data_IF_185124441046
#
_entry.id   IF_185124441046
#
_cell.length_a   1.000
_cell.length_b   1.000
_cell.length_c   1.000
_cell.angle_alpha   90.00
_cell.angle_beta   90.00
_cell.angle_gamma   90.00
#
_symmetry.space_group_name_H-M   'P 1'
#
loop_
_entity.id
_entity.type
_entity.pdbx_description
1 polymer ?
#
# COMPACT_ATOMS: atom_id res chain seq x y z
N UNK A 1 18.18 18.74 -6.78
CA UNK A 1 16.82 17.55 -8.30
C UNK A 1 17.89 18.00 -9.81
N UNK A 2 17.86 17.30 -10.70
CA UNK A 2 18.78 17.43 -11.79
C UNK A 2 17.58 16.81 -12.63
N UNK A 3 16.54 17.61 -13.31
CA UNK A 3 15.82 17.04 -14.21
C UNK A 3 16.38 16.76 -15.68
N UNK A 4 16.10 16.16 -16.08
CA UNK A 4 16.21 14.99 -17.42
C UNK A 4 14.76 14.84 -18.11
N UNK A 5 15.01 14.57 -19.60
CA UNK A 5 13.86 14.49 -20.99
C UNK A 5 13.10 13.29 -20.42
N UNK A 6 14.02 11.56 -20.17
CA UNK A 6 13.37 10.73 -20.02
C UNK A 6 13.52 9.84 -18.56
N UNK A 7 12.79 8.74 -18.91
CA UNK A 7 12.70 7.88 -17.59
C UNK A 7 14.30 7.17 -18.13
N UNK A 8 14.79 7.08 -19.01
CA UNK A 8 16.00 5.98 -19.72
C UNK A 8 17.17 7.12 -18.81
N UNK A 9 17.38 8.58 -19.29
CA UNK A 9 18.33 9.07 -19.09
C UNK A 9 18.12 9.32 -17.32
N UNK A 10 16.97 9.37 -16.05
CA UNK A 10 17.05 9.00 -15.64
C UNK A 10 17.15 7.96 -14.46
N UNK A 11 17.96 6.87 -15.13
CA UNK A 11 18.03 5.55 -14.69
C UNK A 11 19.73 4.74 -15.64
N UNK A 12 20.22 6.32 -15.74
CA UNK A 12 21.40 5.61 -16.12
C UNK A 12 22.82 5.56 -15.66
N UNK A 13 22.54 5.88 -14.50
CA UNK A 13 23.28 6.01 -13.11
C UNK A 13 23.29 4.76 -12.25
N UNK A 14 22.54 3.63 -12.40
CA UNK A 14 22.18 2.88 -12.02
C UNK A 14 23.31 1.83 -12.24
N UNK A 15 24.02 0.95 -11.30
CA UNK A 15 25.44 0.22 -11.37
C UNK A 15 24.66 -1.23 -11.03
N UNK A 16 25.16 -2.16 -11.71
CA UNK A 16 25.13 -3.94 -11.19
C UNK A 16 25.42 -3.83 -9.72
N UNK A 17 24.66 -4.75 -9.46
CA UNK A 17 25.08 -5.03 -7.91
C UNK A 17 23.98 -4.14 -7.11
N UNK A 18 23.70 -2.60 -7.86
CA UNK A 18 22.34 -2.70 -6.70
C UNK A 18 21.28 -2.74 -6.37
N UNK A 19 20.86 -2.43 -4.53
CA UNK A 19 19.20 -2.69 -4.33
C UNK A 19 18.09 -1.45 -4.33
N UNK A 20 17.35 -1.81 -5.40
CA UNK A 20 16.69 -0.61 -6.00
C UNK A 20 15.32 -1.29 -5.36
N UNK A 21 14.90 0.14 -4.29
CA UNK A 21 13.23 -0.28 -4.06
C UNK A 21 12.27 0.73 -5.01
N UNK A 22 11.41 -0.06 -5.29
CA UNK A 22 10.31 0.38 -6.45
C UNK A 22 9.21 0.82 -5.04
N UNK A 23 8.36 2.40 -5.90
CA UNK A 23 7.37 3.00 -4.92
C UNK A 23 6.16 1.71 -5.33
N UNK A 24 4.94 1.74 -4.73
CA UNK A 24 4.50 0.26 -4.25
C UNK A 24 3.04 1.07 -5.08
N UNK A 25 1.95 0.24 -5.27
CA UNK A 25 0.23 -0.16 -4.87
C UNK A 25 0.50 0.90 -6.26
N UNK A 26 -1.05 1.74 -6.10
CA UNK A 26 -1.66 2.26 -7.49
C UNK A 26 -0.25 3.71 -7.89
N UNK A 27 0.83 4.08 -7.10
CA UNK A 27 1.98 4.84 -7.21
C UNK A 27 2.91 4.20 -8.25
N UNK A 28 2.73 2.89 -8.16
CA UNK A 28 3.74 1.98 -9.07
C UNK A 28 4.22 3.28 -10.21
N UNK A 29 5.51 3.23 -10.33
CA UNK A 29 6.05 4.42 -11.63
C UNK A 29 6.43 3.54 -12.75
N UNK A 30 5.31 3.02 -13.53
CA UNK A 30 5.75 2.22 -14.78
C UNK A 30 6.81 2.78 -15.68
N UNK A 31 6.77 4.00 -16.19
CA UNK A 31 7.47 4.46 -17.10
C UNK A 31 9.10 4.27 -16.88
N UNK A 32 9.18 4.13 -15.12
CA UNK A 32 10.65 4.03 -14.56
C UNK A 32 10.96 2.84 -14.31
N UNK A 33 10.03 1.72 -14.57
CA UNK A 33 9.79 0.15 -14.34
C UNK A 33 10.23 0.03 -15.92
N UNK A 34 9.93 0.83 -17.31
CA UNK A 34 9.94 0.35 -18.19
C UNK A 34 11.09 0.65 -18.90
N UNK A 35 11.80 1.68 -18.33
CA UNK A 35 13.19 2.35 -18.53
C UNK A 35 14.28 1.03 -18.01
N UNK A 36 13.96 1.09 -16.63
CA UNK A 36 14.67 0.16 -15.68
C UNK A 36 14.38 -1.31 -16.57
N UNK A 37 13.63 -1.87 -16.91
CA UNK A 37 14.01 -2.94 -17.67
C UNK A 37 14.90 -3.08 -19.02
N UNK A 38 15.17 -2.01 -19.71
CA UNK A 38 15.72 -1.98 -20.81
C UNK A 38 16.99 -1.34 -20.36
N UNK A 39 17.27 -0.89 -19.18
CA UNK A 39 18.77 -0.29 -18.77
C UNK A 39 19.28 -1.74 -18.22
N UNK A 40 18.44 -2.82 -17.14
CA UNK A 40 18.79 -3.84 -16.64
C UNK A 40 19.50 -4.93 -17.71
N UNK A 41 19.04 -4.50 -18.86
CA UNK A 41 19.85 -5.83 -19.89
C UNK A 41 21.38 -5.59 -20.64
N UNK A 42 21.59 -4.49 -19.84
CA UNK A 42 23.41 -4.28 -19.85
C UNK A 42 24.00 -4.00 -18.61
N UNK A 43 23.28 -4.88 -17.41
CA UNK A 43 23.45 -4.85 -16.03
C UNK A 43 23.57 -5.87 -15.38
N UNK A 44 24.31 -6.26 -14.49
CA UNK A 44 24.16 -8.08 -13.78
C UNK A 44 23.81 -7.66 -12.31
N UNK A 45 23.14 -8.49 -11.86
CA UNK A 45 22.66 -8.44 -10.59
C UNK A 45 22.07 -7.49 -9.92
N UNK A 46 21.37 -6.97 -10.63
CA UNK A 46 20.31 -5.59 -9.92
C UNK A 46 18.93 -6.51 -8.92
N UNK A 47 18.88 -6.32 -7.97
CA UNK A 47 17.76 -6.63 -7.06
C UNK A 47 16.34 -5.58 -6.86
N UNK A 48 15.74 -5.94 -7.56
CA UNK A 48 14.27 -4.86 -7.76
C UNK A 48 13.32 -5.29 -6.32
N UNK A 49 13.36 -4.72 -5.11
CA UNK A 49 12.65 -4.59 -4.28
C UNK A 49 10.94 -4.09 -4.07
N UNK A 50 10.38 -4.56 -3.96
CA UNK A 50 9.01 -4.37 -3.63
C UNK A 50 7.90 -4.72 -2.31
N UNK A 51 7.21 -4.09 -2.55
CA UNK A 51 5.95 -5.05 -1.62
C UNK A 51 4.84 -4.95 -2.56
N UNK A 52 4.25 -4.12 -3.48
CA UNK A 52 3.23 -5.37 -4.33
C UNK A 52 3.42 -3.53 -5.51
N UNK A 53 3.82 -4.19 -6.88
CA UNK A 53 4.05 -3.60 -7.99
C UNK A 53 2.69 -3.64 -8.87
N UNK A 54 1.93 -3.08 -9.75
CA UNK A 54 0.67 -2.97 -10.60
C UNK A 54 1.62 -2.99 -11.67
N UNK A 55 1.14 -3.13 -12.88
CA UNK A 55 1.49 -3.12 -14.49
C UNK A 55 3.24 -3.24 -14.53
N UNK A 56 3.83 -4.42 -13.95
CA UNK A 56 5.39 -4.70 -13.78
C UNK A 56 5.41 -5.85 -15.10
N UNK A 57 4.63 -6.06 -15.74
CA UNK A 57 5.17 -6.78 -16.97
C UNK A 57 6.52 -6.54 -17.81
N UNK A 58 7.20 -5.64 -17.52
CA UNK A 58 8.52 -4.96 -18.11
C UNK A 58 9.94 -5.66 -17.37
N UNK A 59 9.32 -5.74 -16.34
CA UNK A 59 10.52 -5.72 -15.31
C UNK A 59 10.30 -7.21 -14.75
N UNK A 60 9.58 -8.45 -15.25
CA UNK A 60 9.23 -9.59 -14.87
C UNK A 60 9.43 -10.23 -16.20
N UNK A 61 9.65 -9.95 -17.23
CA UNK A 61 10.42 -10.67 -18.56
C UNK A 61 11.27 -11.16 -18.12
N UNK A 62 10.80 -12.82 -18.49
CA UNK A 62 11.54 -13.95 -18.35
C UNK A 62 13.56 -13.41 -19.19
N UNK A 63 13.26 -12.27 -20.03
CA UNK A 63 15.08 -12.17 -20.30
C UNK A 63 15.65 -11.51 -19.97
N UNK A 64 15.04 -10.75 -18.20
CA UNK A 64 15.76 -10.48 -17.50
C UNK A 64 16.59 -11.31 -16.26
N UNK A 65 16.62 -12.46 -16.59
CA UNK A 65 16.85 -13.70 -15.98
C UNK A 65 18.46 -13.55 -15.73
N UNK A 66 19.16 -13.62 -14.54
CA UNK A 66 20.33 -13.13 -14.19
C UNK A 66 20.65 -11.74 -14.29
N UNK A 67 19.94 -10.77 -14.92
CA UNK A 67 19.94 -9.34 -14.59
C UNK A 67 19.54 -8.42 -13.85
N UNK A 68 18.02 -8.97 -13.83
CA UNK A 68 16.97 -8.56 -12.30
C UNK A 68 16.54 -9.74 -12.11
N UNK A 69 16.87 -9.43 -10.38
CA UNK A 69 16.15 -10.31 -9.47
C UNK A 69 14.79 -9.58 -8.58
N UNK A 70 14.07 -10.17 -8.51
CA UNK A 70 13.17 -9.43 -7.55
C UNK A 70 13.14 -9.74 -6.02
N UNK A 71 12.82 -9.04 -5.14
CA UNK A 71 12.49 -9.05 -3.92
C UNK A 71 11.11 -8.62 -3.56
N UNK A 72 10.46 -9.80 -3.13
CA UNK A 72 9.22 -9.68 -2.82
C UNK A 72 8.93 -9.30 -0.94
N UNK A 73 8.16 -8.14 -0.61
CA UNK A 73 7.71 -8.42 0.70
C UNK A 73 6.34 -9.00 0.80
N UNK A 74 5.84 -9.05 -0.71
CA UNK A 74 4.20 -9.28 -0.68
C UNK A 74 4.18 -9.93 -2.17
N UNK A 75 3.54 -10.96 -2.24
CA UNK A 75 3.66 -11.81 -3.56
C UNK A 75 2.32 -11.23 -4.26
N UNK A 76 2.60 -10.30 -5.03
CA UNK A 76 1.14 -9.67 -5.79
C UNK A 76 1.21 -10.34 -7.51
N UNK A 77 -0.04 -10.28 -7.82
CA UNK A 77 0.10 -11.05 -9.00
C UNK A 77 1.04 -11.06 -10.29
N UNK A 78 1.48 -10.53 -10.69
CA UNK A 78 2.77 -10.43 -11.51
C UNK A 78 3.87 -10.79 -10.82
N UNK A 79 4.29 -11.25 -9.77
CA UNK A 79 5.34 -11.83 -9.08
C UNK A 79 5.24 -13.02 -8.77
N UNK A 80 3.80 -13.58 -8.07
CA UNK A 80 3.76 -14.85 -7.59
C UNK A 80 4.08 -15.99 -8.75
N UNK A 81 4.03 -15.85 -9.53
CA UNK A 81 4.78 -17.07 -10.18
C UNK A 81 6.16 -17.32 -10.52
N UNK A 82 6.97 -15.97 -10.34
CA UNK A 82 8.61 -15.95 -9.91
C UNK A 82 8.94 -16.61 -9.07
N UNK A 83 7.97 -16.01 -7.81
CA UNK A 83 8.32 -16.32 -6.16
C UNK A 83 8.12 -18.23 -6.45
N UNK A 84 7.32 -18.36 -7.13
CA UNK A 84 6.97 -20.25 -7.08
C UNK A 84 7.47 -20.93 -7.39
N UNK A 85 8.42 -20.47 -8.60
CA UNK A 85 9.65 -20.89 -9.57
C UNK A 85 10.80 -21.03 -9.17
N UNK A 86 10.81 -20.01 -7.93
CA UNK A 86 12.43 -19.78 -7.01
C UNK A 86 13.05 -18.50 -7.91
N UNK A 87 12.61 -17.87 -9.15
CA UNK A 87 13.42 -16.70 -9.64
C UNK A 87 13.12 -15.37 -9.25
N UNK A 88 12.36 -15.45 -7.92
CA UNK A 88 12.32 -14.22 -7.32
C UNK A 88 12.55 -14.63 -5.06
N UNK A 89 12.59 -13.54 -4.73
CA UNK A 89 12.97 -13.93 -3.26
C UNK A 89 11.48 -13.24 -2.89
N UNK A 90 11.12 -14.51 -1.81
CA UNK A 90 9.91 -13.54 -0.79
C UNK A 90 10.18 -13.78 0.75
N UNK A 91 10.36 -12.66 0.82
CA UNK A 91 10.50 -12.33 2.35
C UNK A 91 9.28 -12.00 2.89
N UNK A 92 8.90 -13.25 3.80
CA UNK A 92 7.54 -13.15 4.92
C UNK A 92 7.74 -12.27 5.99
N UNK A 93 7.13 -11.15 6.33
CA UNK A 93 7.47 -10.14 7.43
C UNK A 93 5.91 -9.63 7.93
N UNK A 94 6.12 -9.15 9.29
CA UNK A 94 5.06 -8.57 9.17
C UNK A 94 4.69 -6.92 8.40
N UNK A 95 3.66 -6.04 8.10
CA UNK A 95 4.20 -5.10 7.40
C UNK A 95 4.55 -3.75 8.26
N UNK A 96 4.48 -3.95 9.37
CA UNK A 96 4.93 -2.31 10.69
C UNK A 96 6.59 -3.11 10.43
N UNK A 97 7.05 -3.69 10.17
CA UNK A 97 8.98 -4.31 10.76
C UNK A 97 9.42 -3.37 9.23
N UNK A 98 8.73 -3.95 8.06
CA UNK A 98 9.43 -3.28 6.58
C UNK A 98 10.31 -2.28 6.54
N UNK A 99 9.68 -1.08 7.31
CA UNK A 99 10.27 0.21 7.35
C UNK A 99 11.66 -0.20 8.34
N UNK A 100 11.88 -0.41 9.12
CA UNK A 100 12.64 -1.14 10.16
C UNK A 100 13.99 -1.27 9.88
N UNK A 101 13.60 -2.55 8.43
CA UNK A 101 14.55 -3.12 8.11
C UNK A 101 15.28 -2.02 7.40
N UNK A 102 15.18 -1.16 6.65
CA UNK A 102 15.72 -0.09 5.91
C UNK A 102 16.09 0.71 7.22
N UNK A 103 15.54 1.36 8.14
CA UNK A 103 16.25 2.39 9.18
C UNK A 103 17.44 1.96 10.02
N UNK A 104 17.43 0.35 10.13
CA UNK A 104 18.11 -0.11 10.87
C UNK A 104 19.77 -1.18 9.64
N UNK A 105 19.40 -0.76 8.45
CA UNK A 105 20.55 -0.72 7.71
C UNK A 105 20.25 -2.38 7.54
N UNK A 106 19.37 -3.04 7.93
CA UNK A 106 19.51 -4.73 7.59
C UNK A 106 18.56 -4.92 6.43
N UNK A 107 18.32 -3.79 5.43
CA UNK A 107 18.46 -4.13 4.27
C UNK A 107 18.76 -2.87 3.35
N UNK A 108 19.72 -3.07 2.69
CA UNK A 108 20.19 -1.36 1.87
C UNK A 108 19.06 -1.28 0.69
N UNK A 109 19.35 0.09 0.92
CA UNK A 109 19.01 0.71 -0.67
C UNK A 109 19.45 1.42 -1.15
N UNK A 110 19.65 1.21 -2.28
CA UNK A 110 20.59 2.32 -2.96
C UNK A 110 20.42 3.32 -4.01
N UNK A 111 19.36 2.81 -4.49
CA UNK A 111 18.23 3.59 -5.29
C UNK A 111 16.66 3.42 -5.01
N UNK A 112 16.03 4.65 -4.79
CA UNK A 112 14.45 4.50 -4.43
C UNK A 112 14.06 5.26 -6.15
N UNK A 113 12.89 4.27 -6.62
CA UNK A 113 12.26 4.84 -7.85
C UNK A 113 10.60 5.02 -7.53
N UNK A 114 10.57 6.23 -7.52
CA UNK A 114 9.05 6.90 -6.73
C UNK A 114 8.36 7.67 -7.82
N UNK A 115 7.46 8.01 -7.46
CA UNK A 115 6.01 8.67 -8.66
C UNK A 115 5.71 9.78 -7.53
N UNK A 116 5.64 10.97 -7.95
CA UNK A 116 5.51 12.20 -6.86
C UNK A 116 4.57 13.00 -7.69
N UNK A 117 3.65 14.09 -6.76
CA UNK A 117 3.38 14.99 -7.49
C UNK A 117 4.22 16.11 -7.92
N UNK A 118 3.97 17.16 -8.37
CA UNK A 118 4.55 18.41 -8.69
C UNK A 118 5.15 18.69 -7.62
N UNK A 119 6.30 19.84 -6.98
CA UNK A 119 6.52 20.24 -6.17
C UNK A 119 6.08 21.88 -6.17
N UNK A 120 5.57 21.91 -4.51
CA UNK A 120 4.50 23.31 -3.95
C UNK A 120 5.63 24.35 -4.23
N UNK A 121 5.38 25.41 -3.78
CA UNK A 121 5.95 26.61 -3.63
C UNK A 121 7.36 26.75 -2.84
N UNK A 122 6.96 25.81 -1.93
CA UNK A 122 8.07 25.17 -1.00
C UNK A 122 9.06 24.57 -1.10
N UNK A 123 9.07 23.37 -2.49
CA UNK A 123 9.93 22.96 -2.92
C UNK A 123 9.33 21.10 -2.40
N UNK A 124 7.78 20.88 -1.81
CA UNK A 124 7.76 19.86 -1.56
C UNK A 124 7.09 18.90 -2.23
N UNK A 125 7.09 17.89 -3.10
CA UNK A 125 6.73 16.81 -3.89
C UNK A 125 5.86 15.95 -3.09
N UNK A 126 4.84 15.41 -3.30
CA UNK A 126 4.37 14.28 -2.38
C UNK A 126 4.28 12.85 -2.82
N UNK A 127 4.35 12.01 -2.17
CA UNK A 127 4.28 10.68 -2.68
C UNK A 127 2.80 10.47 -2.82
N UNK A 128 2.17 11.21 -2.84
CA UNK A 128 0.85 10.87 -3.22
C UNK A 128 -0.33 9.44 -2.51
N UNK A 129 -0.38 8.66 -3.34
CA UNK A 129 -1.24 7.99 -2.59
C UNK A 129 -0.76 6.86 -1.87
N UNK A 130 0.30 6.62 -2.29
CA UNK A 130 0.77 5.38 -1.71
C UNK A 130 2.35 5.80 -0.59
N UNK A 131 2.44 5.77 0.41
CA UNK A 131 3.62 6.45 1.69
C UNK A 131 4.16 5.01 2.13
N UNK A 132 3.48 4.00 2.70
CA UNK A 132 4.01 2.75 3.63
C UNK A 132 5.18 2.81 3.48
N UNK A 133 5.95 1.59 2.82
CA UNK A 133 7.49 1.29 3.32
C UNK A 133 8.63 2.75 2.26
N UNK A 134 7.64 3.22 1.36
CA UNK A 134 8.24 4.03 0.77
C UNK A 134 9.23 5.18 1.03
N UNK A 135 8.30 5.84 2.25
CA UNK A 135 8.70 7.03 2.90
C UNK A 135 10.05 6.44 3.84
N UNK A 136 9.99 5.81 4.21
CA UNK A 136 11.13 5.03 4.88
C UNK A 136 12.14 4.61 3.76
N UNK A 137 12.06 3.98 2.59
CA UNK A 137 13.22 3.56 1.85
C UNK A 137 13.64 5.17 1.30
N UNK A 138 12.99 5.86 0.62
CA UNK A 138 13.67 7.59 0.63
C UNK A 138 14.18 7.88 1.63
N UNK A 139 14.24 7.78 3.21
CA UNK A 139 15.04 8.09 4.30
C UNK A 139 16.07 8.05 4.14
N UNK A 140 16.69 6.96 3.94
CA UNK A 140 17.80 5.67 3.74
C UNK A 140 18.42 5.79 2.49
N UNK A 141 17.93 5.80 1.14
CA UNK A 141 18.33 5.63 0.22
C UNK A 141 19.15 6.50 0.10
N UNK A 142 20.51 5.59 -1.09
CA UNK A 142 21.96 6.60 -1.66
C UNK A 142 21.11 7.48 -2.45
N UNK A 143 20.04 7.28 -3.13
CA UNK A 143 20.06 7.86 -4.76
C UNK A 143 18.07 8.13 -4.57
N UNK A 144 17.67 9.22 -4.79
CA UNK A 144 16.35 9.08 -5.17
C UNK A 144 16.19 9.67 -6.86
N UNK A 145 15.36 8.75 -7.71
CA UNK A 145 14.85 9.20 -8.96
C UNK A 145 12.88 9.25 -8.83
N UNK A 146 13.08 10.16 -9.54
CA UNK A 146 11.46 10.54 -9.35
C UNK A 146 10.89 10.42 -10.79
N UNK A 147 9.53 10.00 -10.63
CA UNK A 147 9.06 10.66 -12.48
C UNK A 147 7.89 11.66 -11.55
N UNK A 148 7.90 12.91 -11.66
CA UNK A 148 6.78 14.05 -11.50
C UNK A 148 5.74 13.75 -11.97
N UNK A 149 4.99 13.24 -11.86
CA UNK A 149 3.38 13.24 -12.77
C UNK A 149 2.28 14.00 -11.77
N UNK A 150 1.96 14.91 -12.85
CA UNK A 150 0.64 15.52 -12.41
C UNK A 150 -0.56 15.70 -11.64
N UNK A 151 -0.91 14.58 -12.12
CA UNK A 151 -2.16 13.36 -12.02
C UNK A 151 -1.83 12.67 -10.43
N UNK A 152 -0.62 12.88 -9.82
CA UNK A 152 -0.02 11.96 -8.49
C UNK A 152 -1.02 13.50 -6.92
N UNK A 153 -1.73 12.52 -6.35
CA UNK A 153 -2.40 13.88 -5.65
C UNK A 153 -1.73 14.60 -4.68
N UNK A 154 -1.85 15.27 -4.23
CA UNK A 154 -0.58 15.78 -2.90
C UNK A 154 -1.55 15.27 -1.32
N UNK A 155 -0.87 14.32 -1.07
CA UNK A 155 -1.74 14.27 0.06
C UNK A 155 -0.79 14.40 1.51
N UNK A 156 -1.50 14.48 2.46
CA UNK A 156 -0.91 15.34 3.43
C UNK A 156 -0.41 14.19 4.95
N UNK A 157 0.47 13.85 5.50
CA UNK A 157 0.96 13.11 6.64
C UNK A 157 2.28 12.91 6.18
N UNK A 158 3.04 11.68 6.10
CA UNK A 158 4.79 11.25 5.74
C UNK A 158 4.56 11.28 4.18
N UNK A 159 3.93 12.05 3.82
CA UNK A 159 3.99 11.63 2.17
C UNK A 159 5.01 13.08 1.72
N UNK A 160 5.87 13.34 2.17
CA UNK A 160 6.53 14.71 1.64
C UNK A 160 7.78 13.92 1.15
N UNK A 161 8.53 14.37 0.27
CA UNK A 161 9.74 14.48 -0.02
C UNK A 161 10.41 16.01 -0.96
N UNK A 162 11.30 16.52 0.03
CA UNK A 162 11.48 17.94 -0.66
C UNK A 162 12.68 17.78 -1.84
N UNK A 163 12.41 18.75 -3.17
CA UNK A 163 12.97 18.61 -4.30
C UNK A 163 14.65 18.52 -4.00
N UNK A 164 15.33 18.72 -3.17
CA UNK A 164 16.89 18.40 -2.75
C UNK A 164 17.17 17.56 -2.21
N UNK A 165 16.48 16.74 -1.94
CA UNK A 165 16.35 14.84 -1.40
C UNK A 165 16.56 14.39 -2.61
N UNK A 166 15.64 14.81 -4.16
CA UNK A 166 15.61 13.90 -5.06
C UNK A 166 16.87 14.15 -5.69
N UNK A 167 17.53 13.16 -6.53
CA UNK A 167 18.65 13.46 -7.41
C UNK A 167 18.52 13.43 -8.83
N UNK A 168 17.47 13.01 -9.30
CA UNK A 168 17.02 12.91 -10.89
C UNK A 168 15.64 12.54 -10.73
N UNK A 169 15.22 13.48 -11.62
CA UNK A 169 13.40 13.32 -12.05
C UNK A 169 12.94 13.91 -13.35
N UNK A 170 12.17 12.95 -14.28
CA UNK A 170 11.42 13.55 -15.26
C UNK A 170 10.24 13.93 -15.04
N UNK A 171 9.89 14.79 -15.90
CA UNK A 171 8.27 14.89 -16.20
C UNK A 171 7.56 14.62 -17.13
N UNK A 172 6.57 13.24 -16.45
CA UNK A 172 5.48 12.66 -17.64
C UNK A 172 4.25 12.63 -16.99
N UNK A 173 3.27 12.84 -17.98
CA UNK A 173 1.31 12.92 -17.77
C UNK A 173 0.95 11.89 -17.71
N UNK A 174 0.88 11.46 -16.84
CA UNK A 174 0.33 9.88 -16.96
C UNK A 174 -0.67 9.13 -16.20
N UNK A 175 -1.83 8.73 -16.70
CA UNK A 175 -3.09 8.22 -15.84
C UNK A 175 -2.47 7.97 -14.28
N UNK A 176 -3.37 7.78 -13.02
CA UNK A 176 -2.56 6.93 -12.01
C UNK A 176 -3.75 5.72 -12.35
N UNK A 177 -3.22 4.61 -11.56
CA UNK A 177 -4.01 3.09 -11.74
C UNK A 177 -5.25 3.30 -11.01
N UNK A 178 -6.45 3.17 -11.64
CA UNK A 178 -7.96 3.26 -11.41
C UNK A 178 -8.08 1.71 -11.15
N UNK A 179 -8.37 1.25 -9.95
CA UNK A 179 -9.31 0.12 -9.43
C UNK A 179 -10.45 0.02 -9.82
N UNK A 180 -11.32 -0.66 -10.90
CA UNK A 180 -12.52 -0.54 -10.96
C UNK A 180 -13.89 -1.39 -9.67
N UNK A 181 -15.08 -0.32 -9.74
CA UNK A 181 -15.88 -0.95 -9.19
C UNK A 181 -16.49 -2.53 -9.20
N UNK A 182 -16.25 -3.23 -8.16
CA UNK A 182 -16.51 -4.77 -8.91
C UNK A 182 -17.78 -4.97 -7.93
N UNK A 183 -19.21 -5.57 -8.70
CA UNK A 183 -20.06 -5.92 -8.42
C UNK A 183 -19.87 -7.17 -7.24
N UNK A 184 -20.60 -7.13 -5.88
CA UNK A 184 -20.44 -7.91 -5.26
C UNK A 184 -21.62 -9.19 -5.39
N UNK A 185 -21.13 -10.21 -5.81
CA UNK A 185 -22.22 -11.51 -5.72
C UNK A 185 -23.01 -11.40 -4.52
N UNK A 186 -24.26 -12.18 -4.89
CA UNK A 186 -25.57 -12.51 -3.56
C UNK A 186 -24.59 -13.17 -2.20
N UNK A 187 -23.81 -14.15 -2.49
CA UNK A 187 -22.54 -14.59 -1.34
C UNK A 187 -22.06 -13.48 -0.69
N UNK A 188 -21.35 -12.69 -1.35
CA UNK A 188 -20.63 -11.55 -0.99
C UNK A 188 -21.46 -10.51 -0.43
N UNK A 189 -22.11 -10.30 -0.58
CA UNK A 189 -23.13 -9.38 -0.35
C UNK A 189 -23.95 -9.83 1.42
N UNK A 190 -24.39 -10.95 1.30
CA UNK A 190 -24.93 -11.51 2.59
C UNK A 190 -23.33 -11.98 3.31
N UNK A 191 -22.22 -11.95 3.30
CA UNK A 191 -21.30 -11.85 3.93
C UNK A 191 -21.18 -10.65 4.83
N UNK A 192 -21.33 -9.40 3.83
CA UNK A 192 -21.13 -7.73 4.10
C UNK A 192 -22.03 -7.41 5.04
N UNK A 193 -23.00 -8.28 4.99
CA UNK A 193 -24.24 -8.00 5.61
C UNK A 193 -23.73 -8.20 7.31
N UNK A 194 -23.63 -9.98 7.42
CA UNK A 194 -23.37 -10.55 8.61
C UNK A 194 -22.25 -9.71 9.30
N UNK A 195 -21.21 -9.12 8.58
CA UNK A 195 -19.99 -8.58 9.14
C UNK A 195 -20.20 -7.05 9.56
N UNK A 196 -21.46 -6.42 8.87
CA UNK A 196 -21.69 -5.41 9.13
C UNK A 196 -23.08 -5.27 10.41
N UNK A 197 -23.25 -6.47 10.66
CA UNK A 197 -24.44 -6.58 11.97
C UNK A 197 -23.28 -6.44 13.44
N UNK A 198 -21.81 -7.07 13.20
CA UNK A 198 -20.78 -7.53 14.16
C UNK A 198 -20.36 -6.21 14.46
N UNK A 199 -20.23 -4.96 13.45
CA UNK A 199 -20.04 -3.22 13.70
C UNK A 199 -20.54 -2.64 14.76
N UNK A 200 -19.96 -1.95 15.57
CA UNK A 200 -20.63 -1.11 16.73
C UNK A 200 -20.19 0.44 16.25
N UNK A 201 -21.79 1.08 17.00
CA UNK A 201 -21.11 2.76 16.93
C UNK A 201 -19.88 2.90 17.47
N UNK A 202 -19.55 4.15 16.70
CA UNK A 202 -18.17 4.61 17.48
C UNK A 202 -16.85 3.70 17.10
N UNK A 203 -16.99 2.34 16.06
CA UNK A 203 -15.99 1.42 15.45
C UNK A 203 -15.21 2.28 15.23
N UNK A 204 -13.42 1.58 15.47
CA UNK A 204 -12.62 2.47 14.68
C UNK A 204 -12.20 0.77 13.35
N UNK A 205 -12.58 1.13 12.18
CA UNK A 205 -12.49 0.46 11.37
C UNK A 205 -11.12 0.12 10.50
N UNK A 206 -10.66 -0.95 10.32
CA UNK A 206 -9.70 -1.39 9.32
C UNK A 206 -10.26 -2.18 8.82
N UNK A 207 -10.23 -2.25 7.30
CA UNK A 207 -10.73 -2.99 6.10
C UNK A 207 -9.32 -3.32 5.14
N UNK A 208 -9.47 -4.33 4.47
CA UNK A 208 -8.73 -4.75 3.35
C UNK A 208 -10.11 -4.30 1.84
N UNK A 209 -9.31 -4.57 0.87
CA UNK A 209 -9.90 -4.51 -0.53
C UNK A 209 -10.46 -5.05 -0.95
N UNK A 210 -11.98 -5.49 -1.65
CA UNK A 210 -12.57 -6.45 -2.63
C UNK A 210 -13.96 -6.73 -1.93
N UNK A 211 -14.79 -7.13 -2.80
CA UNK A 211 -15.95 -7.71 -3.00
C UNK A 211 -16.80 -7.83 -1.23
N UNK A 212 -15.75 -8.71 -0.68
CA UNK A 212 -16.83 -8.71 0.99
C UNK A 212 -16.72 -7.01 1.51
N UNK A 213 -15.37 -6.62 1.60
CA UNK A 213 -14.93 -5.48 2.68
C UNK A 213 -15.89 -4.11 2.10
N UNK A 214 -15.97 -4.54 0.34
CA UNK A 214 -16.71 -2.94 -0.10
C UNK A 214 -18.80 -3.91 0.18
N UNK A 215 -18.93 -4.83 0.38
CA UNK A 215 -20.39 -4.88 0.43
C UNK A 215 -21.05 -4.59 1.92
N UNK A 216 -19.89 -4.78 2.83
CA UNK A 216 -19.98 -4.49 4.22
C UNK A 216 -19.72 -3.38 4.68
N UNK A 217 -19.18 -2.50 4.01
CA UNK A 217 -18.93 -0.87 3.63
C UNK A 217 -20.74 -0.63 2.92
N UNK A 218 -21.24 -0.86 2.51
CA UNK A 218 -22.72 -0.58 2.02
C UNK A 218 -23.73 -0.96 3.14
N UNK A 219 -23.53 -1.42 4.04
CA UNK A 219 -24.13 -1.72 5.18
C UNK A 219 -24.10 -1.29 6.20
N UNK A 220 -23.51 -0.37 6.36
CA UNK A 220 -22.84 0.19 7.12
C UNK A 220 -23.51 2.02 7.34
N UNK A 221 -24.44 1.91 6.41
CA UNK A 221 -25.10 3.73 6.45
C UNK A 221 -26.39 4.16 7.67
N UNK A 222 -26.50 3.31 8.54
CA UNK A 222 -27.13 4.15 9.88
C UNK A 222 -26.35 3.51 11.16
N UNK A 223 -25.32 3.44 10.88
CA UNK A 223 -24.18 3.42 12.20
C UNK A 223 -23.65 5.58 12.61
N UNK A 224 -23.04 5.57 13.63
CA UNK A 224 -22.55 6.36 14.01
C UNK A 224 -21.46 6.90 14.28
N UNK A 225 -20.62 7.44 13.73
CA UNK A 225 -19.47 8.37 14.37
C UNK A 225 -18.29 7.02 14.44
N UNK A 226 -18.61 6.42 13.19
CA UNK A 226 -17.15 5.54 12.82
C UNK A 226 -15.89 6.34 12.38
N UNK A 227 -14.86 5.47 12.82
CA UNK A 227 -13.73 5.98 12.54
C UNK A 227 -12.75 5.23 11.49
N UNK A 228 -11.88 5.48 10.55
CA UNK A 228 -10.86 4.90 9.61
C UNK A 228 -9.42 5.26 9.92
N UNK A 229 -8.67 3.65 10.56
CA UNK A 229 -7.54 3.44 10.88
C UNK A 229 -7.17 2.41 10.02
N UNK A 230 -6.44 2.53 8.86
CA UNK A 230 -6.34 1.42 7.91
C UNK A 230 -5.30 1.47 7.51
N UNK A 231 -4.41 -0.05 6.60
CA UNK A 231 -3.43 0.44 5.98
C UNK A 231 -3.77 0.81 4.58
N UNK A 232 -5.40 0.32 4.34
CA UNK A 232 -5.45 0.90 2.96
C UNK A 232 -6.95 1.24 3.11
N UNK A 233 -6.99 2.82 1.81
CA UNK A 233 -7.97 3.34 1.96
C UNK A 233 -9.09 2.97 0.51
N UNK A 234 -10.19 2.60 0.18
CA UNK A 234 -10.86 2.76 -1.03
C UNK A 234 -11.73 3.60 -1.01
N UNK A 235 -12.28 3.71 -2.34
CA UNK A 235 -13.87 4.00 -2.98
C UNK A 235 -15.20 3.85 -1.89
N UNK A 236 -15.08 2.59 -1.33
CA UNK A 236 -15.90 2.11 -0.80
C UNK A 236 -16.55 2.62 0.69
N UNK A 237 -15.28 3.86 1.11
CA UNK A 237 -15.90 4.45 2.20
C UNK A 237 -16.43 6.39 2.38
N UNK A 238 -16.13 6.48 1.23
CA UNK A 238 -16.71 7.93 0.07
C UNK A 238 -17.81 7.97 0.75
N UNK A 239 -18.59 7.35 0.12
CA UNK A 239 -20.57 7.86 0.68
C UNK A 239 -20.81 7.21 2.30
N UNK A 240 -19.94 6.79 2.77
CA UNK A 240 -20.00 6.99 4.91
C UNK A 240 -19.20 8.18 5.35
N UNK A 241 -18.47 8.34 4.57
CA UNK A 241 -17.85 9.75 5.25
C UNK A 241 -19.02 10.74 4.99
N UNK A 242 -19.34 11.08 3.26
CA UNK A 242 -20.21 12.47 2.62
C UNK A 242 -21.65 12.49 3.75
N UNK A 243 -21.95 11.18 4.03
CA UNK A 243 -23.28 11.18 4.91
C UNK A 243 -23.21 11.76 6.40
N UNK A 244 -22.04 11.34 6.94
CA UNK A 244 -21.30 11.96 8.24
C UNK A 244 -21.38 10.75 9.09
N UNK A 245 -21.29 9.78 8.47
CA UNK A 245 -21.31 8.15 8.92
C UNK A 245 -20.15 7.85 9.58
N UNK A 246 -19.04 8.29 9.30
CA UNK A 246 -17.17 8.43 9.09
C UNK A 246 -16.93 9.60 9.21
N UNK A 247 -16.94 10.35 10.57
CA UNK A 247 -16.66 11.41 10.87
C UNK A 247 -15.67 11.28 11.82
N UNK A 248 -14.38 9.97 12.44
CA UNK A 248 -13.43 10.09 12.89
C UNK A 248 -13.62 10.64 14.50
N UNK A 249 -14.52 10.89 15.07
CA UNK A 249 -14.82 11.71 16.20
C UNK A 249 -14.39 10.38 17.63
N UNK A 250 -14.84 9.79 17.57
CA UNK A 250 -14.69 8.42 18.80
C UNK A 250 -12.78 7.98 18.28
N UNK A 251 -12.08 8.30 17.50
CA UNK A 251 -10.82 8.02 17.59
C UNK A 251 -10.33 8.34 18.85
N UNK A 252 -9.02 7.90 19.41
CA UNK A 252 -7.64 8.32 20.14
C UNK A 252 -6.87 8.19 19.31
N UNK A 253 -6.64 8.07 18.39
CA UNK A 253 -5.07 8.36 17.17
C UNK A 253 -5.84 9.14 16.22
N UNK A 254 -5.17 9.93 15.54
CA UNK A 254 -5.60 10.89 14.66
C UNK A 254 -7.25 11.30 14.67
N UNK A 255 -7.44 11.77 15.81
CA UNK A 255 -8.95 12.07 16.26
C UNK A 255 -9.81 12.97 15.24
N UNK A 256 -10.79 12.87 14.27
CA UNK A 256 -11.31 13.63 13.53
C UNK A 256 -10.01 13.40 12.21
N UNK A 257 -9.40 12.60 11.84
CA UNK A 257 -8.70 12.58 10.51
C UNK A 257 -9.08 11.18 10.28
N UNK A 258 -8.84 10.52 9.41
CA UNK A 258 -8.81 9.12 8.48
C UNK A 258 -7.31 8.83 8.66
N UNK A 259 -6.56 7.60 9.41
CA UNK A 259 -5.60 7.42 8.78
C UNK A 259 -5.40 6.41 8.15
N UNK A 260 -4.40 6.41 7.24
CA UNK A 260 -4.30 5.36 6.17
C UNK A 260 -2.95 4.97 5.72
N UNK A 261 -2.03 4.29 5.02
CA UNK A 261 -0.75 4.10 4.40
C UNK A 261 -0.91 4.55 3.01
N UNK A 262 -1.82 3.53 2.42
CA UNK A 262 -2.12 4.21 0.61
C UNK A 262 -3.50 4.08 0.59
N UNK A 263 -3.75 4.05 -0.50
CA UNK A 263 -5.10 4.49 -1.46
C UNK A 263 -5.17 3.54 -2.73
N UNK A 264 -6.42 2.83 -3.04
CA UNK A 264 -6.71 2.08 -4.62
C UNK A 264 -7.83 2.46 -4.43
N UNK A 265 -8.23 2.90 -5.96
CA UNK A 265 -9.73 2.86 -6.39
C UNK A 265 -9.69 3.82 -7.60
N UNK A 266 -10.79 4.46 -7.78
CA UNK A 266 -10.69 5.30 -8.74
C UNK A 266 -10.86 7.13 -8.63
N UNK A 267 -10.80 7.49 -9.39
CA UNK A 267 -10.90 9.27 -9.86
C UNK A 267 -11.21 10.27 -8.41
N UNK A 268 -12.21 9.83 -8.09
CA UNK A 268 -13.05 10.04 -7.19
C UNK A 268 -12.31 10.23 -6.01
N UNK A 269 -11.89 8.88 -5.38
CA UNK A 269 -10.95 8.66 -4.04
C UNK A 269 -9.74 9.66 -4.75
N UNK A 270 -9.50 9.96 -5.64
CA UNK A 270 -7.72 10.01 -5.60
C UNK A 270 -8.42 11.84 -5.65
N UNK A 271 -9.15 12.06 -6.24
CA UNK A 271 -9.64 13.92 -5.98
C UNK A 271 -10.07 14.09 -4.27
N UNK A 272 -10.44 13.11 -3.99
CA UNK A 272 -11.17 13.23 -2.47
C UNK A 272 -10.23 13.30 -1.53
N UNK A 273 -8.88 12.69 -1.51
CA UNK A 273 -7.27 12.70 -0.55
C UNK A 273 -6.84 13.93 -1.27
N UNK A 274 -7.06 14.38 -2.53
CA UNK A 274 -5.99 15.34 -2.78
C UNK A 274 -6.28 16.83 -1.97
N UNK A 275 -5.18 17.09 -1.59
CA UNK A 275 -5.07 18.29 -0.40
C UNK A 275 -6.22 18.50 0.36
N UNK A 276 -5.81 17.00 0.81
CA UNK A 276 -7.42 17.00 2.09
C UNK A 276 -6.26 16.29 3.33
N UNK A 277 -6.36 17.81 4.39
CA UNK A 277 -5.84 17.72 6.06
C UNK A 277 -6.68 16.56 6.78
N UNK A 278 -8.18 16.00 6.32
CA UNK A 278 -8.82 15.06 6.72
C UNK A 278 -8.37 13.43 7.03
N UNK A 279 -7.46 13.50 5.59
CA UNK A 279 -6.42 12.39 5.22
C UNK A 279 -5.04 12.30 5.63
N UNK A 280 -4.95 11.46 6.74
CA UNK A 280 -3.49 11.60 6.64
C UNK A 280 -2.64 10.02 6.36
N UNK A 281 -1.82 10.29 5.65
CA UNK A 281 -1.31 9.11 4.85
C UNK A 281 0.20 9.02 5.53
N UNK A 282 0.04 8.04 6.40
CA UNK A 282 1.50 7.55 6.95
C UNK A 282 2.19 6.41 7.28
N UNK A 283 3.72 6.60 7.35
CA UNK A 283 4.60 5.49 7.31
C UNK A 283 3.44 3.74 7.64
N UNK A 284 3.44 2.43 7.57
CA UNK A 284 3.28 1.53 7.97
C UNK A 284 3.51 1.27 9.18
N UNK A 285 4.92 1.78 9.48
CA UNK A 285 5.64 1.13 10.98
C UNK A 285 4.06 1.77 12.01
N UNK A 286 3.92 3.09 12.14
CA UNK A 286 3.09 3.87 12.55
C UNK A 286 1.36 3.19 12.71
N UNK A 287 1.41 2.99 10.99
CA UNK A 287 -0.33 2.83 11.10
C UNK A 287 -0.05 1.40 11.25
N UNK A 288 0.45 0.60 10.58
CA UNK A 288 0.21 -1.09 11.01
C UNK A 288 0.68 -1.47 12.49
N UNK A 289 1.32 -0.43 13.21
CA UNK A 289 1.83 -0.98 14.89
C UNK A 289 0.32 -1.35 15.64
N UNK A 290 0.99 -2.86 16.14
CA UNK A 290 -0.75 -3.03 16.89
C UNK A 290 -0.43 -2.49 18.41
N UNK A 291 0.38 -1.73 18.91
CA UNK A 291 0.15 -0.78 20.00
C UNK A 291 -0.54 0.54 19.81
N UNK A 292 -0.26 1.36 18.69
CA UNK A 292 -0.70 2.04 18.53
C UNK A 292 -2.53 2.28 17.57
N UNK A 293 -2.65 1.39 17.18
CA UNK A 293 -3.94 0.76 16.46
C UNK A 293 -4.62 0.07 17.93
N UNK A 294 -4.33 -0.31 18.69
CA UNK A 294 -5.09 -0.39 20.16
C UNK A 294 -5.27 0.36 20.81
N UNK A 295 -4.80 2.04 20.50
CA UNK A 295 -4.87 3.02 21.28
C UNK A 295 -6.50 3.45 20.81
N UNK A 296 -7.02 2.76 19.64
CA UNK A 296 -8.47 3.52 19.54
C UNK A 296 -9.03 2.90 20.05
N UNK A 297 -10.62 2.85 20.51
CA UNK A 297 -11.42 1.91 20.96
C UNK A 297 -12.40 1.36 20.13
N UNK A 298 -12.76 0.25 20.53
CA UNK A 298 -13.60 -0.84 19.48
C UNK A 298 -13.08 -0.71 17.79
N UNK A 299 -11.74 -1.13 17.68
CA UNK A 299 -10.75 -1.22 16.78
C UNK A 299 -12.08 -2.55 16.05
N UNK A 300 -12.04 -2.54 14.72
CA UNK A 300 -12.79 -3.88 14.40
C UNK A 300 -12.22 -3.89 12.63
N UNK A 301 -11.23 -5.09 12.93
CA UNK A 301 -10.37 -5.60 12.09
C UNK A 301 -11.23 -6.46 10.83
N UNK A 302 -11.63 -6.19 9.74
CA UNK A 302 -11.90 -7.00 8.68
C UNK A 302 -11.12 -7.31 7.91
N UNK A 303 -10.90 -9.11 7.81
CA UNK A 303 -9.69 -9.23 6.63
C UNK A 303 -10.43 -10.82 5.74
N UNK A 304 -9.81 -11.13 4.82
CA UNK A 304 -10.09 -12.26 4.43
C UNK A 304 -9.04 -13.38 4.51
N UNK A 305 -9.79 -14.87 4.40
CA UNK A 305 -8.62 -15.69 4.63
C UNK A 305 -9.02 -16.45 2.91
N UNK A 306 -8.08 -17.31 2.62
CA UNK A 306 -8.08 -18.27 1.60
C UNK A 306 -8.68 -19.77 1.79
N UNK A 307 -8.27 -20.06 3.47
CA UNK A 307 -8.88 -21.00 3.88
C UNK A 307 -8.88 -21.09 5.54
N UNK A 308 -9.64 -21.91 6.20
CA UNK A 308 -9.73 -22.06 7.97
C UNK A 308 -9.98 -23.24 8.09
N UNK A 309 -9.19 -24.16 9.08
CA UNK A 309 -9.30 -25.72 9.49
C UNK A 309 -10.29 -25.49 10.34
N UNK A 310 -10.85 -26.84 10.85
CA UNK A 310 -11.55 -27.04 11.46
C UNK A 310 -11.49 -26.59 13.33
N UNK A 311 -9.77 -26.21 13.21
CA UNK A 311 -9.54 -26.02 14.56
C UNK A 311 -9.41 -24.42 15.08
N UNK A 312 -10.14 -23.76 13.47
CA UNK A 312 -9.48 -22.20 13.95
C UNK A 312 -8.30 -21.92 13.17
N UNK A 313 -7.41 -22.22 12.52
CA UNK A 313 -6.36 -22.12 11.74
C UNK A 313 -6.77 -21.12 10.61
N UNK A 314 -5.88 -20.03 10.49
CA UNK A 314 -6.42 -19.65 9.26
C UNK A 314 -5.10 -19.37 8.47
N UNK A 315 -5.27 -19.53 6.60
CA UNK A 315 -4.05 -19.43 6.27
C UNK A 315 -4.96 -18.39 5.12
N UNK A 316 -4.00 -17.29 4.80
CA UNK A 316 -4.71 -16.15 3.97
C UNK A 316 -3.09 -16.11 2.65
N UNK A 317 -2.33 -16.45 3.37
CA UNK A 317 -1.25 -15.89 1.97
C UNK A 317 -0.28 -17.51 1.13
N UNK A 318 -1.21 -18.50 1.35
CA UNK A 318 -0.46 -19.53 0.45
C UNK A 318 -1.62 -20.63 0.20
N UNK A 319 -1.41 -21.39 -0.87
CA UNK A 319 -2.12 -22.61 -1.18
C UNK A 319 -1.50 -23.88 -1.01
N UNK A 320 -1.89 -24.78 -0.31
CA UNK A 320 -0.64 -25.71 0.24
C UNK A 320 0.85 -24.91 -0.06
N UNK A 321 1.61 -25.79 -0.51
CA UNK A 321 3.08 -25.20 -0.74
C UNK A 321 3.64 -23.77 -1.52
N UNK A 322 2.49 -23.52 -2.52
CA UNK A 322 2.39 -22.24 -3.11
C UNK A 322 1.93 -20.70 -2.23
N UNK A 323 3.22 -20.04 -2.42
CA UNK A 323 2.83 -18.45 -2.29
C UNK A 323 2.24 -17.83 -2.80
N UNK A 324 0.78 -17.39 -2.35
CA UNK A 324 -0.54 -16.89 -3.00
C UNK A 324 -0.52 -15.08 -2.66
N UNK A 325 -0.21 -14.59 -1.61
CA UNK A 325 -0.05 -13.43 -1.45
C UNK A 325 1.16 -12.71 -0.44
N UNK A 326 0.89 -12.28 0.71
CA UNK A 326 1.74 -11.92 1.64
C UNK A 326 1.21 -12.00 3.45
N UNK A 327 1.82 -11.96 4.16
CA UNK A 327 2.11 -11.64 5.69
C UNK A 327 0.89 -10.43 5.49
N UNK A 328 1.59 -9.25 4.95
CA UNK A 328 0.77 -8.19 4.81
C UNK A 328 0.47 -7.17 5.91
N UNK A 329 -0.64 -6.63 6.07
CA UNK A 329 -1.19 -5.92 7.71
C UNK A 329 -2.18 -6.66 8.27
N UNK A 330 -2.36 -7.78 8.48
CA UNK A 330 -3.59 -8.76 8.87
C UNK A 330 -3.01 -8.61 10.28
N UNK A 331 -2.26 -9.46 10.01
CA UNK A 331 -1.61 -9.60 11.79
C UNK A 331 -1.28 -8.79 12.61
N UNK A 332 -0.94 -7.64 11.89
CA UNK A 332 -0.75 -6.22 12.62
C UNK A 332 -2.13 -5.76 13.19
N UNK A 333 -3.13 -6.03 12.48
CA UNK A 333 -4.80 -5.54 12.29
C UNK A 333 -5.33 -6.26 13.53
N UNK A 334 -5.17 -7.65 13.44
CA UNK A 334 -5.49 -8.36 14.38
C UNK A 334 -5.23 -8.26 15.77
N UNK A 335 -3.63 -8.18 16.10
CA UNK A 335 -3.26 -7.95 17.32
C UNK A 335 -3.73 -6.73 18.12
N UNK A 336 -3.58 -5.41 17.26
CA UNK A 336 -4.28 -4.42 17.64
C UNK A 336 -5.93 -4.09 17.94
N UNK A 337 -6.62 -5.09 16.91
CA UNK A 337 -7.75 -5.10 17.50
C UNK A 337 -8.17 -6.07 18.46
N UNK A 338 -7.31 -7.30 18.99
CA UNK A 338 -7.48 -7.89 19.92
C UNK A 338 -6.98 -6.95 21.36
N UNK A 339 -6.01 -6.22 21.10
CA UNK A 339 -5.65 -5.27 22.21
C UNK A 339 -6.20 -3.81 22.56
N UNK A 340 -7.40 -4.02 21.36
CA UNK A 340 -8.57 -2.60 21.50
C UNK A 340 -9.88 -2.92 22.68
N UNK A 341 -9.61 -2.41 23.25
CA UNK A 341 -10.79 -1.96 24.27
C UNK A 341 -12.39 -2.01 23.68
N UNK A 342 -12.64 -3.42 23.80
CA UNK A 342 -13.98 -3.58 23.05
C UNK A 342 -13.75 -3.70 21.35
N UNK A 343 -12.42 -4.59 21.42
CA UNK A 343 -12.20 -4.75 19.64
C UNK A 343 -12.35 -6.08 19.09
N UNK A 344 -12.62 -6.00 18.22
CA UNK A 344 -13.09 -7.34 17.08
C UNK A 344 -11.77 -7.56 16.09
N UNK A 345 -11.57 -8.85 15.99
CA UNK A 345 -11.03 -9.57 15.30
C UNK A 345 -11.96 -9.77 13.86
N UNK A 346 -12.80 -10.00 12.56
CA UNK A 346 -13.34 -10.52 11.96
C UNK A 346 -12.70 -11.05 10.58
N UNK A 347 -12.94 -12.41 10.52
CA UNK A 347 -11.94 -13.12 8.94
C UNK A 347 -12.89 -13.41 8.62
N UNK A 348 -13.71 -12.65 7.09
CA UNK A 348 -14.70 -13.44 6.07
C UNK A 348 -14.54 -13.91 5.19
N UNK A 349 -14.97 -15.21 4.88
CA UNK A 349 -14.93 -16.07 3.63
C UNK A 349 -15.73 -16.41 3.40
N UNK A 350 -15.98 -16.62 1.70
CA UNK A 350 -17.09 -17.85 1.18
C UNK A 350 -16.87 -19.31 1.56
N UNK A 351 -18.13 -19.95 2.21
CA UNK A 351 -17.86 -21.32 2.90
C UNK A 351 -18.28 -22.17 1.67
#
# INVERSE_FOLDING_TARGET
>A
MRLVDSAEEALEEIQSGEFIWCHSMAATPTRLLEGLAAHARSRQDLTLMQLHLEHAETVTDPSLDGHLRHRCFFAGKQTRELINQGRADYIPLFLSELPKLFRKGEQRVDTALVQVSPPDHHGNCSLGISVEATAAACEVAGRIIAHVNPNMPRTHGDSFLNVRQIHTAFESDEPLLAVGDRKASEVESRIGANVASLVEDGACLQMGIGAIPDAALRCLGDHRHLGIHTEMFSDGVLPLIDSGVIDNSAKRVGRGRTVTSFAMGGAALYDFVHDNPQVAFLDVEFVNNPTVIAKNPRVTSINSALQIDLTGQVCADSIGHRIYSGVGGQVDFVLGATYSEQGKSIIALPS
#
